data_IF_301626872287
#
_entry.id   IF_301626872287
#
_cell.length_a   1.000
_cell.length_b   1.000
_cell.length_c   1.000
_cell.angle_alpha   90.00
_cell.angle_beta   90.00
_cell.angle_gamma   90.00
#
_symmetry.space_group_name_H-M   'P 1'
#
loop_
_entity.id
_entity.type
_entity.pdbx_description
1 polymer ?
#
# COMPACT_ATOMS: atom_id res chain seq x y z
N UNK A 1 -85.73 11.63 -22.88
CA UNK A 1 -84.61 10.82 -23.61
C UNK A 1 -83.60 11.84 -24.06
N UNK A 2 -82.00 11.37 -23.97
CA UNK A 2 -81.33 11.93 -23.83
C UNK A 2 -80.19 12.06 -22.80
N UNK A 3 -80.26 11.59 -21.54
CA UNK A 3 -79.20 11.30 -20.67
C UNK A 3 -78.45 10.16 -21.10
N UNK A 4 -77.36 10.30 -21.31
CA UNK A 4 -76.69 8.87 -21.41
C UNK A 4 -75.61 9.42 -22.59
N UNK A 5 -74.21 9.87 -22.39
CA UNK A 5 -73.61 9.44 -23.38
C UNK A 5 -72.01 10.28 -22.79
N UNK A 6 -71.57 10.72 -21.66
CA UNK A 6 -70.51 11.10 -21.71
C UNK A 6 -69.74 10.86 -19.96
N UNK A 7 -70.16 9.62 -19.50
CA UNK A 7 -69.39 9.09 -18.69
C UNK A 7 -68.67 7.46 -18.86
N UNK A 8 -67.74 6.86 -19.92
CA UNK A 8 -66.88 5.85 -19.78
C UNK A 8 -65.54 6.21 -20.89
N UNK A 9 -64.88 7.27 -20.20
CA UNK A 9 -63.69 7.37 -20.05
C UNK A 9 -62.24 7.59 -18.94
N UNK A 10 -62.82 6.74 -17.54
CA UNK A 10 -62.45 6.80 -16.05
C UNK A 10 -62.51 5.15 -15.62
N UNK A 11 -61.07 4.63 -15.77
CA UNK A 11 -61.37 3.84 -14.60
C UNK A 11 -60.97 2.37 -15.64
N UNK A 12 -59.48 2.14 -15.33
CA UNK A 12 -59.05 0.83 -14.72
C UNK A 12 -57.78 1.50 -15.29
N UNK A 13 -57.18 1.59 -14.16
CA UNK A 13 -55.55 1.31 -14.02
C UNK A 13 -55.48 -0.05 -13.35
N UNK A 14 -54.32 -0.63 -14.48
CA UNK A 14 -54.47 -2.01 -13.66
C UNK A 14 -53.91 -1.88 -12.19
N UNK A 15 -53.52 -2.60 -11.61
CA UNK A 15 -52.43 -1.95 -10.49
C UNK A 15 -51.11 -2.82 -10.82
N UNK A 16 -50.07 -2.24 -10.97
CA UNK A 16 -48.85 -2.31 -11.35
C UNK A 16 -48.76 -3.87 -10.36
N UNK A 17 -48.53 -5.15 -10.85
CA UNK A 17 -47.68 -6.26 -10.02
C UNK A 17 -46.83 -5.59 -9.57
N UNK A 18 -46.46 -6.22 -8.02
CA UNK A 18 -45.37 -6.35 -7.32
C UNK A 18 -44.68 -7.32 -7.90
N UNK A 19 -43.11 -6.92 -7.58
CA UNK A 19 -42.29 -7.92 -8.29
C UNK A 19 -41.79 -8.53 -6.91
N UNK A 20 -42.49 -9.68 -6.59
CA UNK A 20 -42.04 -10.44 -5.36
C UNK A 20 -42.99 -11.65 -5.32
N UNK A 21 -43.92 -11.92 -5.75
CA UNK A 21 -44.54 -13.19 -6.56
C UNK A 21 -43.88 -14.10 -7.17
N UNK A 22 -43.19 -14.79 -7.04
CA UNK A 22 -42.58 -16.08 -8.12
C UNK A 22 -43.52 -17.23 -7.50
N UNK A 23 -44.69 -17.50 -8.17
CA UNK A 23 -45.16 -18.98 -7.74
C UNK A 23 -43.96 -19.77 -7.84
N UNK A 24 -43.54 -20.35 -7.12
CA UNK A 24 -42.90 -22.37 -7.04
C UNK A 24 -43.55 -23.03 -7.72
N UNK A 25 -43.52 -22.76 -8.83
CA UNK A 25 -44.09 -24.00 -9.48
C UNK A 25 -42.74 -25.12 -9.55
N UNK A 26 -43.55 -26.39 -8.70
CA UNK A 26 -42.42 -27.70 -8.68
C UNK A 26 -41.91 -27.85 -9.63
N UNK A 27 -40.41 -27.75 -9.59
CA UNK A 27 -39.32 -27.49 -10.73
C UNK A 27 -39.33 -29.23 -10.77
N UNK A 28 -39.70 -29.49 -12.07
CA UNK A 28 -39.55 -31.47 -12.37
C UNK A 28 -37.97 -31.15 -13.14
N UNK A 29 -37.24 -31.76 -11.97
CA UNK A 29 -36.09 -32.50 -12.27
C UNK A 29 -35.52 -33.33 -13.26
N UNK A 30 -34.82 -32.34 -13.85
CA UNK A 30 -34.43 -33.35 -15.41
C UNK A 30 -34.99 -32.50 -16.61
N UNK A 31 -36.31 -31.42 -17.06
CA UNK A 31 -36.53 -30.93 -17.83
C UNK A 31 -35.70 -30.05 -18.71
N UNK A 32 -35.84 -30.46 -20.24
CA UNK A 32 -35.14 -29.70 -20.90
C UNK A 32 -35.90 -28.27 -20.70
N UNK A 33 -34.49 -27.27 -20.48
CA UNK A 33 -34.39 -25.87 -20.94
C UNK A 33 -35.85 -25.15 -21.83
N UNK A 34 -36.96 -24.69 -21.51
CA UNK A 34 -38.00 -23.98 -22.07
C UNK A 34 -37.54 -23.24 -23.50
N UNK A 35 -36.46 -22.27 -22.67
CA UNK A 35 -35.77 -21.19 -23.71
C UNK A 35 -34.32 -21.33 -23.74
N UNK A 36 -33.82 -21.36 -24.72
CA UNK A 36 -32.16 -21.46 -24.47
C UNK A 36 -31.61 -20.45 -24.27
N UNK A 37 -32.27 -19.06 -24.65
CA UNK A 37 -31.61 -17.89 -24.19
C UNK A 37 -32.10 -17.12 -23.22
N UNK A 38 -33.02 -17.40 -22.36
CA UNK A 38 -33.34 -17.26 -21.14
C UNK A 38 -32.93 -17.83 -19.80
N UNK A 39 -31.25 -18.49 -20.44
CA UNK A 39 -30.00 -18.67 -19.26
C UNK A 39 -29.49 -17.22 -18.41
N UNK A 40 -29.90 -16.39 -16.88
CA UNK A 40 -29.77 -15.50 -16.55
C UNK A 40 -28.30 -15.45 -16.34
N UNK A 41 -27.49 -14.42 -16.51
CA UNK A 41 -26.28 -14.30 -16.89
C UNK A 41 -26.06 -14.37 -15.26
N UNK A 42 -25.27 -15.06 -14.84
CA UNK A 42 -24.69 -15.07 -13.79
C UNK A 42 -24.35 -13.64 -12.95
N UNK A 43 -24.87 -13.33 -11.52
CA UNK A 43 -25.19 -12.05 -11.05
C UNK A 43 -23.78 -11.57 -11.01
N UNK A 44 -22.61 -11.98 -10.71
CA UNK A 44 -20.90 -11.86 -10.81
C UNK A 44 -20.95 -11.01 -12.15
N UNK A 45 -21.22 -11.67 -13.08
CA UNK A 45 -20.68 -11.77 -14.53
C UNK A 45 -21.89 -10.08 -15.35
N UNK A 46 -23.32 -10.12 -14.77
CA UNK A 46 -24.27 -9.46 -14.89
C UNK A 46 -23.71 -7.65 -14.45
N UNK A 47 -23.31 -7.87 -13.31
CA UNK A 47 -22.39 -6.65 -11.89
C UNK A 47 -20.91 -6.24 -13.13
N UNK A 48 -19.95 -6.97 -13.86
CA UNK A 48 -18.94 -6.89 -14.20
C UNK A 48 -19.27 -6.09 -15.43
N UNK A 49 -20.68 -6.62 -16.66
CA UNK A 49 -20.96 -6.15 -17.64
C UNK A 49 -21.62 -5.25 -17.37
N UNK A 50 -22.34 -4.47 -16.17
CA UNK A 50 -23.17 -3.54 -15.97
C UNK A 50 -21.39 -2.29 -15.72
N UNK A 51 -20.69 -2.56 -15.25
CA UNK A 51 -19.59 -1.71 -14.57
C UNK A 51 -18.67 -1.63 -15.72
N UNK A 52 -18.04 -2.43 -16.56
CA UNK A 52 -17.69 -1.70 -17.91
C UNK A 52 -18.57 -0.98 -18.88
N UNK A 53 -20.24 -1.34 -18.79
CA UNK A 53 -20.91 -0.46 -19.77
C UNK A 53 -20.99 1.00 -18.85
N UNK A 54 -21.06 1.32 -17.90
CA UNK A 54 -20.93 3.02 -16.81
C UNK A 54 -19.65 2.67 -17.18
N UNK A 55 -18.56 2.56 -17.53
CA UNK A 55 -16.78 3.05 -17.78
C UNK A 55 -16.65 3.46 -19.04
N UNK A 56 -17.76 2.95 -20.03
CA UNK A 56 -18.04 3.27 -21.49
C UNK A 56 -18.46 4.65 -21.94
N UNK A 57 -19.39 5.03 -20.65
CA UNK A 57 -19.72 7.11 -20.95
C UNK A 57 -18.79 7.59 -20.39
N UNK A 58 -18.06 8.39 -20.95
CA UNK A 58 -17.53 9.73 -20.83
C UNK A 58 -18.09 10.53 -19.72
N UNK A 59 -19.40 10.79 -19.73
CA UNK A 59 -20.12 11.79 -19.45
C UNK A 59 -20.21 11.24 -17.29
N UNK A 60 -19.30 10.19 -17.20
CA UNK A 60 -19.75 9.42 -16.02
C UNK A 60 -18.53 9.91 -15.18
N UNK A 61 -17.30 10.11 -15.41
CA UNK A 61 -16.34 10.07 -14.44
C UNK A 61 -16.13 11.72 -13.82
N UNK A 62 -16.32 12.87 -14.52
CA UNK A 62 -16.26 14.23 -13.96
C UNK A 62 -17.10 14.27 -12.94
N UNK A 63 -18.62 13.53 -13.13
CA UNK A 63 -19.47 14.16 -12.62
C UNK A 63 -19.23 13.09 -10.87
N UNK A 64 -19.15 11.55 -10.98
CA UNK A 64 -18.66 10.84 -10.24
C UNK A 64 -17.43 11.35 -9.35
N UNK A 65 -16.48 11.88 -9.88
CA UNK A 65 -15.19 12.59 -9.24
C UNK A 65 -16.07 14.09 -8.28
N UNK A 66 -16.58 14.87 -9.11
CA UNK A 66 -17.29 15.78 -8.07
C UNK A 66 -18.39 15.76 -7.15
N UNK A 67 -19.28 14.51 -7.44
CA UNK A 67 -20.47 13.69 -5.94
C UNK A 67 -19.10 13.31 -5.45
N UNK A 68 -17.99 12.40 -5.51
CA UNK A 68 -17.62 11.56 -4.59
C UNK A 68 -16.79 12.60 -3.84
N UNK A 69 -16.32 14.01 -4.88
CA UNK A 69 -15.48 14.94 -3.94
C UNK A 69 -16.89 15.91 -2.68
N UNK A 70 -17.48 16.08 -3.42
CA UNK A 70 -18.73 16.43 -2.54
C UNK A 70 -18.96 15.93 -1.55
N UNK A 71 -19.54 14.62 -1.26
CA UNK A 71 -19.74 13.61 -0.32
C UNK A 71 -18.66 13.09 0.84
N UNK A 72 -17.17 13.19 0.48
CA UNK A 72 -16.05 13.58 1.18
C UNK A 72 -16.26 15.13 1.76
N UNK A 73 -16.47 16.06 1.07
CA UNK A 73 -16.73 17.14 2.00
C UNK A 73 -17.61 17.30 3.01
N UNK A 74 -18.71 16.83 2.53
CA UNK A 74 -19.96 16.23 3.83
C UNK A 74 -19.67 15.36 4.62
N UNK A 75 -18.87 14.47 4.31
CA UNK A 75 -18.28 13.83 5.69
C UNK A 75 -17.23 14.37 6.61
N UNK A 76 -16.14 15.13 5.67
CA UNK A 76 -15.28 15.81 6.60
C UNK A 76 -15.69 16.97 7.25
N UNK A 77 -16.70 18.19 6.64
CA UNK A 77 -18.07 18.56 7.43
C UNK A 77 -18.51 18.34 8.35
N UNK A 78 -19.17 16.85 8.42
CA UNK A 78 -19.68 16.44 9.90
C UNK A 78 -18.60 16.17 10.99
N UNK A 79 -17.35 15.67 10.37
CA UNK A 79 -16.63 14.77 11.51
C UNK A 79 -15.70 16.43 12.19
N UNK A 80 -15.55 17.38 11.07
CA UNK A 80 -15.09 18.37 11.33
C UNK A 80 -15.64 19.59 12.16
N UNK A 81 -17.09 19.07 11.60
CA UNK A 81 -18.02 19.87 13.06
C UNK A 81 -17.75 19.14 14.32
N UNK A 82 -17.43 18.23 14.49
CA UNK A 82 -16.81 18.04 15.71
C UNK A 82 -17.98 17.52 17.32
N UNK A 83 -19.40 18.20 17.04
CA UNK A 83 -20.23 18.58 17.84
C UNK A 83 -21.29 18.45 17.48
N UNK A 84 -21.84 16.97 17.35
CA UNK A 84 -23.62 16.78 17.43
C UNK A 84 -24.23 18.30 17.99
N UNK A 85 -24.39 18.95 17.14
CA UNK A 85 -25.43 20.16 17.47
C UNK A 85 -25.89 19.97 18.32
N UNK A 86 -26.31 21.22 19.86
CA UNK A 86 -26.83 21.01 21.22
C UNK A 86 -28.24 20.66 20.50
N UNK A 87 -29.15 19.97 21.44
CA UNK A 87 -30.50 19.73 20.85
C UNK A 87 -31.05 21.15 20.87
N UNK A 88 -31.79 21.15 20.27
CA UNK A 88 -32.80 22.46 19.99
C UNK A 88 -33.95 22.25 21.01
N UNK A 89 -33.65 23.26 22.29
CA UNK A 89 -34.66 23.32 23.10
C UNK A 89 -35.85 24.03 22.51
N UNK A 90 -37.25 23.37 22.33
CA UNK A 90 -38.18 23.94 22.36
C UNK A 90 -38.69 24.60 22.92
N UNK A 91 -39.75 26.20 22.10
CA UNK A 91 -40.33 26.97 22.94
C UNK A 91 -41.57 26.72 22.88
N UNK A 92 -41.78 26.29 24.65
CA UNK A 92 -43.28 25.81 24.50
C UNK A 92 -44.19 27.43 24.29
N UNK A 93 -44.75 27.71 23.53
CA UNK A 93 -45.96 28.78 23.47
C UNK A 93 -46.69 28.21 22.26
N UNK A 94 -48.45 28.24 23.24
CA UNK A 94 -49.40 28.10 22.41
C UNK A 94 -49.53 29.20 20.88
N UNK A 95 -49.66 28.65 19.98
CA UNK A 95 -50.21 29.38 18.87
C UNK A 95 -51.56 29.66 18.76
N UNK A 96 -51.33 31.25 17.68
CA UNK A 96 -52.43 31.56 17.75
C UNK A 96 -54.35 31.43 17.47
N UNK A 97 -53.80 29.86 16.97
CA UNK A 97 -55.47 29.23 16.56
C UNK A 97 -54.98 27.45 16.78
N UNK A 98 -54.24 27.47 17.93
CA UNK A 98 -53.97 25.51 18.78
C UNK A 98 -55.50 25.92 19.79
N UNK A 99 -55.98 24.90 19.86
CA UNK A 99 -56.60 24.74 20.47
C UNK A 99 -55.94 23.87 21.88
N UNK A 100 -56.17 24.87 23.66
CA UNK A 100 -55.41 23.77 24.44
C UNK A 100 -55.15 22.62 24.75
N UNK A 101 -55.91 21.34 24.77
CA UNK A 101 -55.60 20.21 24.09
C UNK A 101 -54.62 20.39 22.77
N UNK A 102 -55.14 20.67 21.85
CA UNK A 102 -53.72 20.51 20.61
C UNK A 102 -51.98 21.07 21.10
N UNK A 103 -51.66 21.98 22.51
CA UNK A 103 -51.46 22.33 22.33
C UNK A 103 -50.37 21.47 23.56
N UNK A 104 -51.22 20.93 24.39
CA UNK A 104 -50.55 19.86 25.12
C UNK A 104 -50.25 18.93 24.52
N UNK A 105 -50.43 18.08 23.22
CA UNK A 105 -50.00 17.19 22.29
C UNK A 105 -48.74 17.63 21.88
N UNK A 106 -48.77 18.33 21.62
CA UNK A 106 -47.65 19.29 20.73
C UNK A 106 -46.63 19.29 22.06
N UNK A 107 -46.83 19.28 22.93
CA UNK A 107 -45.87 19.56 24.30
C UNK A 107 -45.36 17.96 24.10
N UNK A 108 -46.18 17.28 24.80
CA UNK A 108 -45.90 15.72 25.00
C UNK A 108 -44.78 15.43 24.09
N UNK A 109 -45.14 15.91 23.06
CA UNK A 109 -44.43 15.29 21.59
C UNK A 109 -43.11 15.63 21.09
N UNK A 110 -43.12 16.94 21.80
CA UNK A 110 -42.08 18.10 21.83
C UNK A 110 -41.08 17.16 22.78
N UNK A 111 -41.67 16.71 23.79
CA UNK A 111 -40.60 16.67 24.95
C UNK A 111 -39.99 14.82 25.26
N UNK A 112 -41.21 13.90 24.58
CA UNK A 112 -40.67 12.74 24.17
C UNK A 112 -39.31 12.53 23.47
N UNK A 113 -39.67 13.37 22.32
CA UNK A 113 -38.48 13.69 21.25
C UNK A 113 -37.27 14.32 21.84
N UNK A 114 -37.24 15.29 22.83
CA UNK A 114 -35.78 15.71 23.71
C UNK A 114 -35.26 15.20 24.27
N UNK A 115 -36.18 14.17 25.43
CA UNK A 115 -35.75 13.24 26.24
C UNK A 115 -34.86 11.92 24.91
N UNK A 116 -35.74 11.87 23.81
CA UNK A 116 -35.12 10.75 22.93
C UNK A 116 -33.76 11.21 22.40
N UNK A 117 -33.77 12.47 22.20
CA UNK A 117 -32.27 12.69 21.45
C UNK A 117 -31.58 12.62 22.66
N UNK A 118 -31.67 13.13 23.57
CA UNK A 118 -30.87 13.38 24.94
C UNK A 118 -30.29 11.57 25.47
N UNK A 119 -31.30 10.78 25.55
CA UNK A 119 -30.95 9.35 25.89
C UNK A 119 -29.81 8.93 24.36
N UNK A 120 -29.87 9.06 23.40
CA UNK A 120 -29.16 8.70 22.36
C UNK A 120 -27.56 9.82 22.59
N UNK A 121 -27.42 10.72 23.30
CA UNK A 121 -26.03 11.59 23.20
C UNK A 121 -25.06 10.87 23.99
N UNK A 122 -24.18 10.71 23.21
CA UNK A 122 -22.90 10.36 24.29
C UNK A 122 -22.74 11.68 25.44
N UNK A 123 -22.50 10.76 27.04
CA UNK A 123 -22.30 11.49 28.39
C UNK A 123 -21.32 12.76 27.79
N UNK A 124 -21.62 14.01 27.37
CA UNK A 124 -20.98 14.78 27.26
C UNK A 124 -20.44 15.61 28.12
N UNK A 125 -18.69 15.40 28.57
CA UNK A 125 -17.98 16.32 29.51
C UNK A 125 -17.49 17.38 28.84
N UNK A 126 -18.41 18.54 29.59
CA UNK A 126 -17.81 19.90 28.93
C UNK A 126 -16.68 20.49 29.05
N UNK A 127 -16.46 19.92 30.48
CA UNK A 127 -15.25 20.43 30.89
C UNK A 127 -13.51 19.98 30.48
N UNK A 128 -14.08 18.61 29.79
CA UNK A 128 -12.96 17.69 29.31
C UNK A 128 -12.38 18.25 27.93
N UNK A 129 -12.81 19.53 27.33
CA UNK A 129 -12.19 20.40 25.72
C UNK A 129 -10.93 21.13 25.94
N UNK A 130 -9.51 19.98 26.84
CA UNK A 130 -8.41 20.34 26.17
C UNK A 130 -8.78 19.61 24.88
N UNK A 131 -7.74 20.73 23.66
CA UNK A 131 -7.72 20.41 22.57
C UNK A 131 -7.92 18.72 21.73
N UNK A 132 -8.91 18.62 21.24
CA UNK A 132 -8.63 17.06 20.62
C UNK A 132 -7.34 17.41 19.63
N UNK A 133 -6.53 16.50 19.95
CA UNK A 133 -5.24 16.09 19.02
C UNK A 133 -5.59 15.22 18.32
N UNK A 134 -5.35 15.44 17.07
CA UNK A 134 -6.07 14.77 15.84
C UNK A 134 -5.08 13.81 15.81
N UNK A 135 -4.92 12.74 16.93
CA UNK A 135 -4.30 11.38 16.81
C UNK A 135 -4.32 10.45 15.19
N UNK A 136 -3.07 10.59 14.81
CA UNK A 136 -2.81 10.19 13.80
C UNK A 136 -3.06 8.29 13.98
N UNK A 137 -3.92 7.96 13.18
CA UNK A 137 -3.97 6.76 13.49
C UNK A 137 -2.80 5.58 13.63
N UNK A 138 -3.14 4.92 14.20
CA UNK A 138 -1.92 4.01 14.77
C UNK A 138 -0.94 3.34 14.27
N UNK A 139 -1.61 3.21 12.78
CA UNK A 139 -1.08 2.45 11.16
C UNK A 139 0.22 3.61 10.84
N UNK A 140 -0.27 4.86 10.93
CA UNK A 140 0.35 6.38 10.55
C UNK A 140 1.76 6.11 11.08
N UNK A 141 2.00 6.44 12.25
CA UNK A 141 2.52 6.20 13.75
C UNK A 141 3.60 5.06 13.19
N UNK A 142 3.20 4.23 13.05
CA UNK A 142 3.87 3.29 12.90
C UNK A 142 4.69 3.26 11.68
N UNK A 143 4.19 3.81 10.33
CA UNK A 143 4.80 3.72 8.93
C UNK A 143 5.81 4.91 9.57
N UNK A 144 5.78 5.83 10.21
CA UNK A 144 6.77 7.00 10.15
C UNK A 144 7.89 6.09 11.31
N UNK A 145 7.31 5.53 12.23
CA UNK A 145 8.81 5.12 13.09
C UNK A 145 9.69 4.37 12.01
N UNK A 146 9.15 3.25 11.64
CA UNK A 146 9.74 2.01 10.26
C UNK A 146 10.80 2.63 9.24
N UNK A 147 10.26 4.37 9.06
CA UNK A 147 11.23 5.26 8.30
C UNK A 147 12.02 5.70 8.54
N UNK A 148 11.82 6.47 9.59
CA UNK A 148 13.25 6.53 10.54
C UNK A 148 14.32 5.72 10.99
N UNK A 149 13.34 4.50 10.84
CA UNK A 149 14.46 3.30 11.82
C UNK A 149 15.10 2.69 10.37
N UNK A 150 14.57 3.00 9.49
CA UNK A 150 15.31 2.21 7.94
C UNK A 150 16.76 3.72 7.61
N UNK A 151 15.88 4.96 8.41
CA UNK A 151 17.29 5.96 8.13
C UNK A 151 18.49 5.27 9.27
N UNK A 152 18.48 5.24 10.16
CA UNK A 152 19.30 4.51 11.03
C UNK A 152 20.19 3.62 10.93
N UNK A 153 19.44 2.62 10.88
CA UNK A 153 19.90 1.75 10.34
C UNK A 153 21.13 1.59 9.20
N UNK A 154 20.96 2.44 8.03
CA UNK A 154 21.27 2.27 6.88
C UNK A 154 22.55 3.36 7.38
N UNK A 155 22.64 4.45 8.76
CA UNK A 155 23.76 5.21 9.00
C UNK A 155 24.67 4.12 9.76
N UNK A 156 24.10 3.20 10.33
CA UNK A 156 24.83 2.65 11.22
C UNK A 156 25.57 1.62 10.43
N UNK A 157 25.15 1.29 9.50
CA UNK A 157 25.91 0.15 8.65
C UNK A 157 26.79 1.02 7.99
N UNK A 158 26.75 2.15 6.99
CA UNK A 158 27.83 2.79 6.22
C UNK A 158 28.79 3.04 7.46
N UNK A 159 28.39 3.63 8.42
CA UNK A 159 29.63 3.75 9.75
C UNK A 159 29.95 2.62 9.68
N UNK A 160 30.00 1.25 9.88
CA UNK A 160 30.89 0.44 10.22
C UNK A 160 31.45 -0.34 8.98
N UNK A 161 30.71 -0.18 7.84
CA UNK A 161 31.83 -0.18 6.28
C UNK A 161 32.50 0.73 6.79
N UNK A 162 32.96 1.82 7.03
CA UNK A 162 33.86 2.84 6.97
C UNK A 162 35.08 2.61 7.99
N UNK A 163 34.46 2.18 9.32
CA UNK A 163 35.40 1.33 10.02
C UNK A 163 35.96 0.16 10.26
N UNK A 164 35.09 -0.74 8.71
CA UNK A 164 35.53 -1.57 8.43
C UNK A 164 36.64 -1.84 7.19
N UNK A 165 36.77 -0.63 6.79
CA UNK A 165 37.60 -0.03 5.68
C UNK A 165 38.76 0.53 6.04
N UNK A 166 38.62 1.07 7.23
CA UNK A 166 39.80 1.50 7.65
C UNK A 166 40.49 0.51 8.65
N UNK A 167 40.04 -0.41 9.20
CA UNK A 167 41.01 -1.50 9.83
C UNK A 167 41.57 -2.34 8.64
N UNK A 168 41.00 -2.26 7.34
CA UNK A 168 41.05 -3.64 6.34
C UNK A 168 42.49 -2.24 5.48
N UNK A 169 42.84 -1.37 5.59
CA UNK A 169 43.20 -0.89 4.80
C UNK A 169 44.97 -0.66 5.39
N UNK A 170 45.92 -1.49 4.56
CA UNK A 170 47.14 -1.54 5.24
C UNK A 170 47.65 -0.22 5.00
N UNK A 171 48.74 0.60 5.46
CA UNK A 171 49.50 1.71 5.47
C UNK A 171 50.67 0.68 5.33
N UNK A 172 51.07 1.08 3.74
CA UNK A 172 52.52 0.66 2.71
C UNK A 172 53.28 1.89 2.97
N UNK A 173 54.85 2.10 3.65
CA UNK A 173 55.36 3.27 2.80
C UNK A 173 55.74 3.43 1.76
N UNK A 174 56.00 4.60 1.48
CA UNK A 174 56.43 4.90 -0.09
C UNK A 174 58.13 4.47 -0.48
N UNK A 175 58.11 3.57 -1.28
CA UNK A 175 58.60 2.69 -1.82
C UNK A 175 58.41 0.92 -2.17
N UNK A 176 57.41 0.97 -1.60
CA UNK A 176 56.96 -0.68 -1.72
C UNK A 176 55.63 -1.10 -2.69
N UNK A 177 55.33 0.17 -3.30
CA UNK A 177 54.07 0.18 -4.52
C UNK A 177 54.19 -0.52 -5.26
N UNK A 178 53.63 -2.21 -5.16
CA UNK A 178 53.33 -2.66 -6.49
C UNK A 178 52.15 -1.66 -7.28
N UNK A 179 52.49 -0.96 -8.33
CA UNK A 179 51.39 -0.18 -8.87
C UNK A 179 50.40 -0.89 -8.72
N UNK A 180 49.09 -0.31 -7.90
CA UNK A 180 47.75 -0.44 -8.29
C UNK A 180 47.20 -0.79 -9.32
N UNK A 181 47.11 -1.20 -10.40
CA UNK A 181 46.43 -1.51 -11.61
C UNK A 181 45.37 -0.18 -11.34
N UNK A 182 46.18 0.89 -12.66
CA UNK A 182 45.36 1.95 -12.32
C UNK A 182 43.21 1.66 -12.42
N UNK A 183 42.53 2.14 -11.57
CA UNK A 183 41.31 1.51 -11.86
C UNK A 183 40.65 2.65 -12.49
N UNK A 184 40.56 2.71 -14.10
CA UNK A 184 39.83 3.48 -14.85
C UNK A 184 38.49 3.88 -14.42
N UNK A 185 38.16 4.72 -13.46
CA UNK A 185 36.90 5.26 -13.14
C UNK A 185 36.48 6.33 -13.78
N UNK A 186 36.90 6.68 -14.49
CA UNK A 186 36.11 7.44 -15.83
C UNK A 186 36.64 6.93 -17.22
N UNK A 187 35.83 7.11 -17.92
CA UNK A 187 35.31 6.18 -19.36
C UNK A 187 36.13 7.34 -20.00
N UNK A 188 37.35 6.14 -20.85
CA UNK A 188 38.06 6.68 -22.04
C UNK A 188 36.76 7.56 -23.42
N UNK A 189 37.34 8.89 -23.60
CA UNK A 189 36.66 9.96 -24.08
C UNK A 189 36.58 9.71 -25.45
N UNK A 190 36.74 8.29 -26.02
CA UNK A 190 36.86 7.77 -27.19
C UNK A 190 35.70 6.56 -27.07
N UNK A 191 34.95 6.06 -25.97
CA UNK A 191 34.53 4.56 -25.99
C UNK A 191 33.42 4.75 -26.45
N UNK A 192 33.24 4.64 -27.48
CA UNK A 192 31.79 3.94 -28.42
C UNK A 192 30.78 3.06 -28.12
N UNK A 193 30.85 2.50 -26.65
CA UNK A 193 30.12 1.98 -25.98
C UNK A 193 28.30 2.63 -25.28
N UNK A 194 27.83 3.44 -26.07
CA UNK A 194 26.24 3.20 -25.73
C UNK A 194 25.47 2.10 -26.04
N UNK A 195 25.78 0.78 -25.10
CA UNK A 195 24.93 -0.11 -25.38
C UNK A 195 25.23 -0.55 -24.26
N UNK A 196 24.07 -1.08 -23.37
CA UNK A 196 23.53 -2.32 -22.45
C UNK A 196 24.35 -3.25 -22.85
N UNK A 197 25.01 -4.13 -21.68
CA UNK A 197 25.74 -5.34 -22.20
C UNK A 197 24.64 -6.29 -22.97
N UNK A 198 24.36 -6.67 -24.32
CA UNK A 198 23.45 -7.39 -25.10
C UNK A 198 22.84 -6.37 -25.76
N UNK A 199 22.62 -4.83 -26.07
CA UNK A 199 22.20 -4.57 -27.03
C UNK A 199 22.81 -4.27 -28.47
N UNK A 200 24.00 -5.29 -28.54
CA UNK A 200 24.12 -5.46 -30.35
C UNK A 200 23.75 -7.22 -30.55
N UNK A 201 22.95 -7.26 -31.58
CA UNK A 201 22.76 -8.49 -32.09
C UNK A 201 24.10 -9.26 -32.69
N UNK A 202 24.96 -9.88 -31.54
CA UNK A 202 26.01 -10.45 -32.07
C UNK A 202 25.67 -11.35 -32.95
N UNK A 203 26.30 -11.02 -34.87
CA UNK A 203 25.68 -11.81 -35.69
C UNK A 203 27.11 -13.04 -35.95
N UNK A 204 27.56 -13.17 -34.78
CA UNK A 204 28.64 -14.40 -34.39
C UNK A 204 27.45 -15.36 -33.74
N UNK A 205 26.35 -15.66 -33.84
CA UNK A 205 25.72 -16.72 -33.04
C UNK A 205 24.89 -17.65 -33.93
N UNK A 206 25.95 -17.91 -34.88
CA UNK A 206 25.59 -18.84 -35.71
C UNK A 206 26.52 -20.07 -35.31
N UNK A 207 26.21 -21.07 -34.44
CA UNK A 207 27.70 -21.68 -34.13
C UNK A 207 28.10 -22.51 -35.53
N UNK A 208 29.26 -22.64 -35.73
CA UNK A 208 29.42 -23.08 -36.43
C UNK A 208 29.83 -25.10 -35.65
N UNK A 209 29.42 -25.64 -36.07
CA UNK A 209 29.33 -27.08 -35.76
C UNK A 209 29.01 -27.53 -34.39
N UNK A 210 28.44 -28.51 -34.66
CA UNK A 210 27.43 -29.90 -33.56
C UNK A 210 28.53 -30.13 -32.00
N UNK A 211 29.32 -28.94 -31.34
CA UNK A 211 29.97 -28.94 -29.99
C UNK A 211 29.42 -28.51 -28.79
N UNK A 212 28.49 -28.77 -28.14
CA UNK A 212 27.55 -28.13 -26.74
C UNK A 212 28.48 -27.56 -26.26
N UNK A 213 29.63 -26.64 -25.97
CA UNK A 213 29.63 -26.50 -24.89
C UNK A 213 28.29 -25.38 -24.18
N UNK A 214 28.11 -26.41 -23.27
CA UNK A 214 27.03 -25.92 -22.37
C UNK A 214 27.46 -24.63 -21.47
N UNK A 215 27.08 -23.53 -22.02
CA UNK A 215 26.60 -21.97 -20.96
C UNK A 215 27.21 -23.08 -19.62
N UNK A 216 27.37 -22.21 -18.13
CA UNK A 216 26.98 -22.55 -17.12
C UNK A 216 25.60 -22.50 -16.87
N UNK A 217 24.76 -23.53 -16.84
CA UNK A 217 23.58 -22.56 -16.08
C UNK A 217 23.56 -21.83 -15.29
N UNK A 218 23.25 -20.60 -15.07
CA UNK A 218 23.20 -19.91 -14.03
C UNK A 218 21.89 -20.60 -12.72
N UNK A 219 22.61 -20.73 -11.66
CA UNK A 219 22.03 -21.44 -10.30
C UNK A 219 20.58 -20.91 -10.44
N UNK A 220 20.36 -21.75 -9.66
CA UNK A 220 18.39 -21.45 -9.21
C UNK A 220 18.87 -20.18 -8.32
N UNK A 221 17.72 -19.26 -8.02
CA UNK A 221 18.19 -18.22 -7.26
C UNK A 221 18.19 -19.21 -5.48
N UNK A 222 17.28 -20.47 -5.44
CA UNK A 222 17.74 -20.71 -4.01
C UNK A 222 19.07 -20.92 -3.36
N UNK A 223 19.59 -21.62 -4.60
CA UNK A 223 21.29 -22.54 -5.02
C UNK A 223 21.78 -20.76 -4.79
N UNK A 224 21.63 -19.51 -5.16
CA UNK A 224 22.42 -18.66 -5.06
C UNK A 224 22.61 -17.97 -3.70
N UNK A 225 20.71 -18.16 -2.87
CA UNK A 225 20.71 -17.64 -1.47
C UNK A 225 21.87 -18.53 -0.91
N UNK A 226 22.17 -19.68 -1.05
CA UNK A 226 22.34 -20.59 0.11
C UNK A 226 24.29 -20.47 0.06
N UNK A 227 25.06 -20.02 -1.24
CA UNK A 227 25.97 -19.93 -1.45
C UNK A 227 26.43 -18.55 -1.10
N UNK A 228 25.37 -17.69 -1.22
CA UNK A 228 25.48 -15.87 -0.80
C UNK A 228 25.53 -15.86 0.87
N UNK A 229 24.66 -17.12 1.47
CA UNK A 229 24.79 -16.90 2.94
C UNK A 229 25.98 -17.98 3.13
N UNK A 230 26.83 -19.17 2.52
CA UNK A 230 28.20 -19.27 2.99
C UNK A 230 28.99 -18.63 2.69
N UNK A 231 28.92 -17.48 1.98
CA UNK A 231 30.60 -16.24 1.43
C UNK A 231 30.24 -15.31 2.86
N UNK A 232 28.72 -14.87 3.08
CA UNK A 232 28.15 -14.14 4.08
C UNK A 232 29.34 -14.78 5.40
N UNK A 233 29.11 -16.14 6.02
CA UNK A 233 29.82 -16.78 6.91
C UNK A 233 31.27 -16.83 7.10
N UNK A 234 31.47 -17.11 5.73
CA UNK A 234 33.02 -17.21 5.87
C UNK A 234 33.49 -15.90 5.83
N UNK A 235 33.14 -14.76 5.41
CA UNK A 235 33.81 -13.71 5.27
C UNK A 235 33.68 -13.09 6.85
N UNK A 236 32.68 -13.25 7.89
CA UNK A 236 32.29 -12.94 8.96
C UNK A 236 33.29 -13.30 9.90
N UNK A 237 33.55 -15.12 9.60
CA UNK A 237 34.85 -15.51 10.41
C UNK A 237 35.78 -15.05 10.11
N UNK A 238 36.72 -14.80 8.67
CA UNK A 238 37.47 -14.17 8.62
C UNK A 238 37.87 -12.66 9.52
N UNK A 239 36.73 -12.03 9.11
CA UNK A 239 36.80 -10.89 10.17
C UNK A 239 37.29 -10.91 11.34
N UNK A 240 36.45 -11.88 12.03
CA UNK A 240 36.87 -12.42 13.63
C UNK A 240 38.13 -12.32 13.65
N UNK A 241 38.44 -13.53 13.22
CA UNK A 241 40.13 -13.94 12.92
C UNK A 241 41.34 -12.97 12.87
N UNK A 242 40.65 -12.14 11.90
CA UNK A 242 41.64 -10.73 11.10
C UNK A 242 41.51 -9.95 12.46
N UNK A 243 40.74 -9.61 13.22
CA UNK A 243 40.38 -8.64 14.47
C UNK A 243 41.30 -9.32 15.65
N UNK A 244 40.57 -10.36 15.82
CA UNK A 244 41.80 -11.49 17.16
C UNK A 244 43.20 -11.38 16.71
N UNK A 245 44.00 -11.25 15.49
CA UNK A 245 44.95 -11.19 14.88
C UNK A 245 45.77 -9.74 15.37
N UNK A 246 44.75 -8.64 14.70
CA UNK A 246 45.33 -7.22 15.36
C UNK A 246 45.14 -7.16 16.66
N UNK A 247 44.72 -7.45 17.41
CA UNK A 247 44.06 -7.75 18.87
C UNK A 247 46.06 -8.35 19.49
N UNK A 248 46.38 -9.18 19.12
CA UNK A 248 47.63 -10.25 19.44
C UNK A 248 48.86 -9.35 19.12
N UNK A 249 48.94 -8.76 17.55
CA UNK A 249 49.50 -8.47 17.57
C UNK A 249 49.73 -6.55 17.44
N UNK A 250 49.46 -6.48 18.86
CA UNK A 250 50.04 -4.89 19.66
C UNK A 250 51.81 -4.83 19.32
N UNK A 251 52.32 -3.99 19.81
CA UNK A 251 53.22 -3.54 19.23
C UNK A 251 54.46 -4.64 19.67
N UNK A 252 54.39 -5.59 19.48
CA UNK A 252 55.45 -6.63 19.00
C UNK A 252 56.20 -7.48 18.06
N UNK A 253 55.48 -7.45 16.88
CA UNK A 253 56.74 -7.89 15.30
C UNK A 253 57.49 -6.59 15.06
N UNK A 254 58.19 -5.68 15.44
CA UNK A 254 59.21 -4.76 14.79
C UNK A 254 60.43 -5.22 15.65
N UNK A 255 60.64 -6.67 15.78
CA UNK A 255 61.82 -7.09 16.32
C UNK A 255 62.69 -8.47 15.45
N UNK A 256 62.17 -8.86 14.47
CA UNK A 256 62.83 -9.33 13.66
C UNK A 256 64.50 -9.08 13.05
N UNK A 257 65.27 -8.64 13.42
CA UNK A 257 66.87 -8.01 12.98
C UNK A 257 67.05 -9.73 11.79
N UNK A 258 67.13 -9.19 10.75
CA UNK A 258 67.75 -10.44 9.53
C UNK A 258 69.42 -10.38 10.02
N UNK A 259 69.68 -11.84 10.52
CA UNK A 259 70.76 -12.05 10.88
C UNK A 259 71.70 -11.75 9.67
N UNK A 260 73.19 -11.66 10.21
CA UNK A 260 74.65 -10.58 10.00
C UNK A 260 75.05 -12.25 9.37
N UNK A 261 75.34 -12.86 8.75
CA UNK A 261 76.55 -13.90 8.36
C UNK A 261 77.87 -13.35 8.40
N UNK A 262 78.63 -14.58 9.00
CA UNK A 262 79.99 -14.18 9.29
C UNK A 262 80.61 -14.39 7.74
N UNK A 263 81.60 -12.99 7.62
CA UNK A 263 82.07 -12.64 6.53
C UNK A 263 83.34 -14.18 7.02
N UNK A 264 83.80 -14.93 5.95
CA UNK A 264 84.92 -15.50 6.00
C UNK A 264 86.58 -14.79 5.54
N UNK A 265 86.90 -14.44 6.37
CA UNK A 265 88.50 -13.84 5.80
C UNK A 265 89.35 -14.66 4.86
N UNK A 266 89.82 -14.74 3.91
CA UNK A 266 90.85 -15.15 3.33
C UNK A 266 92.34 -14.93 3.95
#
# INVERSE_FOLDING_TARGET
RRRQQQEELRGKQRPALRPGQCRKEKKKVNCKPKNQDEQEIPFRLREIMRSRQQMKNPISNKRRKTEAHVAFRKTLEKEAKGVEPDIAVPKFKQKKWESDGAYMRRMEQETQHVLFLSKNQAARRPEAQGTPEREKSEHRKAFQKRRLERVRQRKEDKAADRLEQELLQDRVKFGEVALQPPELTARPRKSTSRGQPGEKSLVLRVPLGPGSVSQPLSPSLARQRIVEEERARVVQAYRTLKKLKQQQQGPELSCLRPGKKPRAHL
#
